data_IF_953381669793
#
_entry.id   IF_953381669793
#
_cell.length_a   1.000
_cell.length_b   1.000
_cell.length_c   1.000
_cell.angle_alpha   90.00
_cell.angle_beta   90.00
_cell.angle_gamma   90.00
#
_symmetry.space_group_name_H-M   'P 1'
#
loop_
_entity.id
_entity.type
_entity.pdbx_description
1 polymer ?
#
# COMPACT_ATOMS: atom_id res chain seq x y z
N UNK A 1 -1.26 -8.37 39.00
CA UNK A 1 0.45 -8.91 38.13
C UNK A 1 0.01 -8.54 36.67
N UNK A 2 0.64 -7.04 36.35
CA UNK A 2 0.72 -6.40 34.97
C UNK A 2 1.44 -7.72 33.90
N UNK A 3 1.09 -8.25 33.16
CA UNK A 3 2.12 -8.57 32.18
C UNK A 3 2.27 -7.48 30.88
N UNK A 4 4.00 -7.52 30.80
CA UNK A 4 4.31 -6.54 30.52
C UNK A 4 3.97 -7.66 28.83
N UNK A 5 4.00 -6.82 27.59
CA UNK A 5 4.03 -7.63 26.67
C UNK A 5 5.22 -6.91 25.83
N UNK A 6 6.26 -8.37 25.80
CA UNK A 6 7.53 -8.19 25.59
C UNK A 6 7.99 -8.55 23.98
N UNK A 7 7.05 -8.38 23.58
CA UNK A 7 6.83 -8.18 21.41
C UNK A 7 6.49 -6.72 21.62
N UNK A 8 7.77 -6.23 20.99
CA UNK A 8 7.53 -4.87 20.36
C UNK A 8 6.55 -5.02 19.79
N UNK A 9 5.97 -3.68 19.30
CA UNK A 9 4.85 -4.14 18.21
C UNK A 9 5.86 -3.43 17.20
N UNK A 10 6.38 -4.66 16.23
CA UNK A 10 7.02 -5.03 14.88
C UNK A 10 6.12 -4.67 13.95
N UNK A 11 5.09 -4.22 14.01
CA UNK A 11 3.87 -4.37 12.58
C UNK A 11 3.41 -2.30 12.70
N UNK A 12 4.00 -1.67 13.67
CA UNK A 12 3.38 -0.13 14.31
C UNK A 12 4.00 0.52 12.80
N UNK A 13 2.65 0.59 11.58
CA UNK A 13 2.75 1.13 10.56
C UNK A 13 2.96 2.96 10.90
N UNK A 14 4.22 3.65 10.82
CA UNK A 14 4.84 4.75 11.17
C UNK A 14 4.19 5.89 10.58
N UNK A 15 3.28 6.69 11.18
CA UNK A 15 2.43 7.66 10.23
C UNK A 15 3.08 8.65 9.77
N UNK A 16 4.24 8.84 10.09
CA UNK A 16 5.50 9.62 9.53
C UNK A 16 6.14 9.00 8.33
N UNK A 17 6.63 8.05 8.40
CA UNK A 17 7.47 7.26 6.99
C UNK A 17 6.24 7.14 5.89
N UNK A 18 5.18 6.48 6.31
CA UNK A 18 4.03 6.74 5.34
C UNK A 18 3.46 7.61 4.97
N UNK A 19 3.76 8.93 5.44
CA UNK A 19 3.58 10.30 4.74
C UNK A 19 4.95 10.52 3.63
N UNK A 20 5.77 10.34 4.38
CA UNK A 20 7.39 10.48 3.53
C UNK A 20 6.84 9.61 2.33
N UNK A 21 7.06 8.22 2.08
CA UNK A 21 6.30 7.61 1.05
C UNK A 21 5.29 8.09 0.08
N UNK A 22 4.08 8.36 0.61
CA UNK A 22 3.54 8.82 -0.33
C UNK A 22 3.73 10.22 -1.03
N UNK A 23 4.17 11.43 -0.20
CA UNK A 23 4.99 12.19 -1.00
C UNK A 23 6.03 11.96 -1.97
N UNK A 24 6.93 11.26 -1.74
CA UNK A 24 7.72 11.14 -2.58
C UNK A 24 7.33 9.86 -3.78
N UNK A 25 5.68 8.87 -3.51
CA UNK A 25 5.48 8.27 -4.84
C UNK A 25 4.75 9.08 -5.74
N UNK A 26 4.11 10.26 -4.83
CA UNK A 26 3.15 11.00 -6.01
C UNK A 26 4.18 12.23 -6.88
N UNK A 27 5.38 12.06 -6.92
CA UNK A 27 6.47 12.27 -8.00
C UNK A 27 6.54 11.52 -9.10
N UNK A 28 6.43 10.28 -8.43
CA UNK A 28 6.24 9.29 -9.64
C UNK A 28 4.99 9.50 -10.56
N UNK A 29 4.79 9.39 -12.47
CA UNK A 29 3.92 9.61 -13.29
C UNK A 29 4.09 7.91 -13.62
N UNK A 30 2.69 7.34 -13.38
CA UNK A 30 2.19 6.52 -14.33
C UNK A 30 2.72 4.92 -14.13
N UNK A 31 2.59 3.92 -14.99
CA UNK A 31 2.66 2.89 -14.41
C UNK A 31 3.51 1.93 -13.38
N UNK A 32 4.76 2.46 -13.52
CA UNK A 32 5.80 2.01 -12.53
C UNK A 32 5.36 2.14 -11.02
N UNK A 33 4.55 2.56 -10.65
CA UNK A 33 4.42 2.76 -9.25
C UNK A 33 5.20 1.78 -7.95
N UNK A 34 5.31 1.00 -8.67
CA UNK A 34 5.74 -0.52 -7.90
C UNK A 34 7.69 -0.71 -7.84
N UNK A 35 8.14 -0.35 -9.04
CA UNK A 35 9.19 -0.33 -9.12
C UNK A 35 9.80 1.66 -8.77
N UNK A 36 8.97 2.02 -8.40
CA UNK A 36 9.26 3.35 -7.89
C UNK A 36 9.44 3.23 -6.29
N UNK A 37 8.12 2.43 -5.69
CA UNK A 37 7.83 2.25 -4.20
C UNK A 37 9.10 1.51 -3.84
N UNK A 38 9.89 0.44 -4.71
CA UNK A 38 10.80 -0.55 -4.39
C UNK A 38 11.64 0.70 -4.16
N UNK A 39 12.16 0.90 -5.53
CA UNK A 39 13.07 2.20 -5.49
C UNK A 39 13.17 2.95 -4.09
N UNK A 40 12.35 3.91 -3.90
CA UNK A 40 12.54 4.61 -2.53
C UNK A 40 12.85 3.80 -1.57
N UNK A 41 12.09 2.95 -1.26
CA UNK A 41 12.45 2.06 -0.02
C UNK A 41 13.66 1.85 -0.06
N UNK A 42 14.61 1.20 -1.03
CA UNK A 42 15.94 0.88 -1.08
C UNK A 42 16.91 2.40 -0.75
N UNK A 43 16.37 3.31 -1.49
CA UNK A 43 17.07 4.59 -1.36
C UNK A 43 16.92 5.30 -0.07
N UNK A 44 16.06 4.76 0.62
CA UNK A 44 15.91 5.30 1.97
C UNK A 44 16.64 4.50 3.06
N UNK A 45 16.76 3.04 2.95
CA UNK A 45 17.64 2.49 3.18
C UNK A 45 19.22 2.91 3.44
N UNK A 46 19.62 2.90 1.97
CA UNK A 46 21.05 3.00 1.99
C UNK A 46 21.23 4.19 2.30
N UNK A 47 20.54 5.44 2.11
CA UNK A 47 21.35 6.98 2.32
C UNK A 47 20.71 7.62 3.45
N UNK A 48 19.51 7.00 4.45
CA UNK A 48 19.49 7.20 5.61
C UNK A 48 18.92 6.42 6.41
N UNK A 49 19.37 5.28 6.20
CA UNK A 49 19.30 3.89 7.77
C UNK A 49 17.89 3.66 8.20
N UNK A 50 16.51 3.99 6.92
CA UNK A 50 15.72 4.27 7.32
C UNK A 50 14.73 2.89 6.85
N UNK A 51 14.58 1.80 7.52
CA UNK A 51 13.74 0.99 6.93
C UNK A 51 11.94 1.26 6.66
N UNK A 52 11.63 1.37 5.68
CA UNK A 52 9.85 1.47 5.00
C UNK A 52 9.62 0.36 5.04
N UNK A 53 9.77 -1.33 5.15
CA UNK A 53 9.08 -2.11 4.52
C UNK A 53 7.96 -2.49 5.51
N UNK A 54 7.47 -1.80 6.35
CA UNK A 54 6.01 -2.21 6.66
C UNK A 54 5.10 -1.39 6.24
N UNK A 55 5.72 0.10 6.15
CA UNK A 55 4.34 0.80 5.57
C UNK A 55 4.85 0.58 3.65
N UNK A 56 5.54 0.17 3.20
CA UNK A 56 5.76 -0.23 1.71
C UNK A 56 4.46 -0.82 1.56
N UNK A 57 4.54 -2.34 2.60
CA UNK A 57 3.38 -3.26 2.66
C UNK A 57 2.34 -3.00 2.43
N UNK A 58 2.10 -1.49 3.67
CA UNK A 58 1.06 -1.32 4.07
C UNK A 58 -0.09 -0.25 2.59
N UNK A 59 0.78 0.10 2.12
CA UNK A 59 1.46 0.97 0.52
C UNK A 59 0.79 0.16 -0.61
N UNK A 60 0.92 -1.18 -0.11
CA UNK A 60 0.83 -1.98 -1.90
C UNK A 60 -1.09 -2.73 -1.20
N UNK A 61 -1.02 -3.07 0.23
CA UNK A 61 -2.35 -3.42 0.15
C UNK A 61 -3.62 -2.57 -0.10
N UNK A 62 -3.18 -1.38 0.06
CA UNK A 62 -4.24 -0.40 -0.24
C UNK A 62 -4.47 -0.15 -1.59
N UNK A 63 -3.17 -0.56 -1.95
CA UNK A 63 -3.67 -0.17 -3.63
C UNK A 63 -4.22 -1.17 -4.08
N UNK A 64 -3.90 -2.97 -3.72
CA UNK A 64 -4.67 -3.81 -3.81
C UNK A 64 -6.42 -3.97 -3.77
N UNK A 65 -6.79 -3.10 -2.89
CA UNK A 65 -7.79 -3.33 -2.00
C UNK A 65 -8.68 -1.77 -2.70
N UNK A 66 -8.08 -1.18 -3.53
CA UNK A 66 -8.46 0.14 -4.50
C UNK A 66 -8.67 -0.20 -5.72
N UNK A 67 -7.70 -1.56 -6.25
CA UNK A 67 -7.86 -1.81 -7.23
C UNK A 67 -9.29 -3.10 -7.45
N UNK A 68 -9.27 -4.10 -6.61
CA UNK A 68 -10.34 -4.72 -6.18
C UNK A 68 -11.67 -4.09 -6.48
N UNK A 69 -11.73 -3.11 -5.57
CA UNK A 69 -13.05 -1.75 -5.54
C UNK A 69 -13.60 -1.21 -6.84
N UNK A 70 -12.25 -1.22 -7.99
CA UNK A 70 -12.50 -0.66 -8.99
C UNK A 70 -13.07 -1.52 -9.87
N UNK A 71 -12.15 -2.65 -9.61
CA UNK A 71 -13.18 -4.43 -10.78
C UNK A 71 -14.50 -4.42 -10.25
N UNK A 72 -15.07 -4.47 -9.08
CA UNK A 72 -16.39 -4.66 -8.25
C UNK A 72 -17.31 -3.63 -8.86
N UNK A 73 -16.93 -2.11 -9.20
CA UNK A 73 -17.59 -1.14 -9.79
C UNK A 73 -18.11 -1.16 -10.82
N UNK A 74 -16.81 -1.63 -11.58
CA UNK A 74 -16.62 -2.58 -13.76
C UNK A 74 -18.21 -3.46 -13.61
N UNK A 75 -18.13 -4.09 -13.04
CA UNK A 75 -18.94 -5.52 -13.20
C UNK A 75 -20.26 -5.37 -13.03
N UNK A 76 -20.34 -4.23 -11.98
CA UNK A 76 -22.48 -4.08 -11.93
C UNK A 76 -22.74 -3.11 -12.75
N UNK A 77 -22.28 -2.70 -14.28
CA UNK A 77 -22.79 -2.59 -15.65
C UNK A 77 -23.00 -3.14 -16.46
N UNK A 78 -22.73 -4.74 -16.62
CA UNK A 78 -23.06 -6.31 -17.82
C UNK A 78 -23.55 -6.77 -17.32
N UNK A 79 -24.32 -7.13 -16.23
CA UNK A 79 -25.65 -8.10 -15.85
C UNK A 79 -26.24 -7.19 -16.59
N UNK A 80 -26.59 -7.48 -18.19
CA UNK A 80 -27.45 -7.09 -18.92
C UNK A 80 -28.31 -8.23 -19.69
N UNK A 81 -29.51 -8.48 -19.90
CA UNK A 81 -30.17 -8.92 -20.38
C UNK A 81 -30.26 -10.63 -20.50
N UNK A 82 -31.69 -10.55 -20.20
CA UNK A 82 -32.71 -12.41 -21.18
C UNK A 82 -32.78 -13.79 -20.24
N UNK A 83 -33.62 -13.67 -19.06
CA UNK A 83 -34.45 -14.75 -18.58
C UNK A 83 -36.04 -14.32 -18.86
N UNK A 84 -36.49 -13.54 -20.23
CA UNK A 84 -37.96 -14.29 -20.98
C UNK A 84 -37.70 -15.43 -21.67
N UNK A 85 -37.40 -17.06 -21.03
CA UNK A 85 -37.88 -17.88 -22.28
C UNK A 85 -38.68 -18.68 -21.55
#
# INVERSE_FOLDING_TARGET
MLRLNTAPDTRRVNPAEMRYLREALAKCPGPCWETSLTAIVVYAQLAHGMDLTDEADALRAERAAAQDRAQLKGTTAETRYSLHA
#
